data_IF_470126432581
#
_entry.id   IF_470126432581
#
_cell.length_a   1.000
_cell.length_b   1.000
_cell.length_c   1.000
_cell.angle_alpha   90.00
_cell.angle_beta   90.00
_cell.angle_gamma   90.00
#
_symmetry.space_group_name_H-M   'P 1'
#
loop_
_entity.id
_entity.type
_entity.pdbx_description
1 polymer ?
#
# COMPACT_ATOMS: atom_id res chain seq x y z
N UNK A 1 10.63 -9.47 19.25
CA UNK A 1 10.37 -10.96 18.90
C UNK A 1 9.43 -11.51 19.56
N UNK A 2 9.69 -11.10 20.85
CA UNK A 2 8.33 -11.68 22.00
C UNK A 2 7.46 -11.12 21.92
N UNK A 3 7.30 -10.16 22.36
CA UNK A 3 6.41 -8.88 22.36
C UNK A 3 5.58 -8.89 20.53
N UNK A 4 6.28 -8.82 19.59
CA UNK A 4 5.58 -8.85 18.05
C UNK A 4 4.66 -10.18 18.36
N UNK A 5 5.55 -11.42 18.66
CA UNK A 5 4.23 -12.28 18.26
C UNK A 5 3.37 -12.23 19.17
N UNK A 6 3.54 -12.00 20.43
CA UNK A 6 1.98 -11.63 21.50
C UNK A 6 1.42 -10.79 20.77
N UNK A 7 1.74 -9.44 20.35
CA UNK A 7 0.85 -7.90 19.59
C UNK A 7 0.02 -9.27 18.48
N UNK A 8 1.03 -9.96 17.88
CA UNK A 8 0.37 -10.35 16.49
C UNK A 8 -1.02 -11.61 16.67
N UNK A 9 -0.82 -12.33 17.74
CA UNK A 9 -1.85 -13.49 17.88
C UNK A 9 -3.05 -12.55 19.17
N UNK A 10 -2.79 -11.65 19.83
CA UNK A 10 -3.63 -11.00 20.59
C UNK A 10 -4.52 -9.89 19.47
N UNK A 11 -3.82 -9.85 17.95
CA UNK A 11 -4.27 -9.13 16.50
C UNK A 11 -5.18 -9.74 16.20
N UNK A 12 -4.70 -10.97 15.66
CA UNK A 12 -5.39 -12.48 14.90
C UNK A 12 -6.50 -12.98 15.57
N UNK A 13 -6.21 -12.48 17.05
CA UNK A 13 -7.65 -14.01 17.78
C UNK A 13 -8.93 -12.43 17.73
N UNK A 14 -8.62 -11.00 18.04
CA UNK A 14 -9.60 -9.91 18.52
C UNK A 14 -10.35 -9.68 17.13
N UNK A 15 -9.79 -9.76 16.05
CA UNK A 15 -10.06 -8.85 14.72
C UNK A 15 -10.83 -10.17 13.99
N UNK A 16 -12.24 -9.74 13.77
CA UNK A 16 -13.28 -10.61 12.82
C UNK A 16 -13.40 -9.66 11.41
N UNK A 17 -13.57 -10.02 10.44
CA UNK A 17 -13.80 -9.06 9.22
C UNK A 17 -13.49 -10.21 7.69
N UNK A 18 -14.43 -9.89 6.69
CA UNK A 18 -14.56 -10.59 5.89
C UNK A 18 -13.02 -10.30 4.61
N UNK A 19 -12.69 -9.56 5.02
CA UNK A 19 -11.62 -8.95 3.95
C UNK A 19 -10.03 -9.74 4.50
N UNK A 20 -10.21 -10.34 5.88
CA UNK A 20 -9.01 -10.07 6.76
C UNK A 20 -8.46 -11.58 6.17
N UNK A 21 -7.37 -12.37 7.24
CA UNK A 21 -7.14 -13.98 7.00
C UNK A 21 -7.69 -14.26 8.30
N UNK A 22 -8.85 -14.81 8.59
CA UNK A 22 -9.02 -15.54 9.70
C UNK A 22 -8.32 -16.62 10.27
N UNK A 23 -7.12 -16.48 10.83
CA UNK A 23 -6.50 -17.88 10.95
C UNK A 23 -7.50 -19.27 11.62
N UNK A 24 -7.36 -19.88 11.00
CA UNK A 24 -8.80 -21.17 11.17
C UNK A 24 -8.33 -22.46 11.04
N UNK A 25 -6.96 -23.17 10.82
CA UNK A 25 -6.02 -24.35 10.89
C UNK A 25 -5.70 -24.53 9.26
N UNK A 26 -4.97 -24.93 8.55
CA UNK A 26 -4.48 -25.78 7.75
C UNK A 26 -4.96 -27.17 7.03
N UNK A 27 -5.39 -27.09 5.76
CA UNK A 27 -5.87 -28.44 4.75
C UNK A 27 -5.51 -27.76 3.45
N UNK A 28 -5.41 -28.27 2.61
CA UNK A 28 -5.33 -28.20 1.02
C UNK A 28 -6.50 -29.31 0.17
N UNK A 29 -7.12 -28.93 -0.50
CA UNK A 29 -7.65 -29.23 -1.88
C UNK A 29 -8.67 -28.27 -2.35
N UNK A 30 -8.88 -27.40 -4.34
CA UNK A 30 -10.19 -27.28 -4.45
C UNK A 30 -10.32 -25.80 -4.82
N UNK A 31 -11.53 -26.19 -6.07
CA UNK A 31 -11.81 -25.21 -6.76
C UNK A 31 -11.40 -23.66 -6.60
N UNK A 32 -11.23 -22.64 -7.32
CA UNK A 32 -10.88 -21.47 -6.83
C UNK A 32 -11.83 -20.06 -6.75
N UNK A 33 -12.28 -19.31 -6.29
CA UNK A 33 -12.79 -18.04 -6.07
C UNK A 33 -11.69 -17.13 -5.87
N UNK A 34 -11.46 -16.21 -6.30
CA UNK A 34 -10.77 -15.08 -6.08
C UNK A 34 -11.51 -14.74 -5.00
N UNK A 35 -11.15 -14.07 -3.76
CA UNK A 35 -11.19 -13.26 -2.31
C UNK A 35 -10.41 -12.50 -2.19
N UNK A 36 -9.88 -11.43 -2.12
CA UNK A 36 -8.46 -10.57 -1.44
C UNK A 36 -8.84 -10.81 -0.26
N UNK A 37 -8.04 -10.94 0.66
CA UNK A 37 -7.14 -11.12 1.85
C UNK A 37 -6.28 -10.80 2.63
N UNK A 38 -6.76 -9.81 3.22
CA UNK A 38 -4.97 -8.95 4.37
C UNK A 38 -4.22 -10.13 5.18
N UNK A 39 -3.14 -10.43 4.61
CA UNK A 39 -2.36 -11.79 5.87
C UNK A 39 -0.94 -10.72 6.28
N UNK A 40 -0.37 -11.45 7.11
CA UNK A 40 0.96 -11.38 7.54
C UNK A 40 1.06 -10.01 8.65
N UNK A 41 0.52 -10.05 9.46
CA UNK A 41 0.22 -9.11 11.04
C UNK A 41 1.25 -9.31 11.73
N UNK A 42 2.87 -10.06 11.12
CA UNK A 42 3.67 -9.87 12.20
C UNK A 42 4.23 -8.33 12.66
N UNK A 43 4.00 -7.64 11.84
CA UNK A 43 4.42 -6.04 11.82
C UNK A 43 3.20 -5.13 12.80
N UNK A 44 1.85 -5.62 12.34
CA UNK A 44 1.02 -5.11 12.90
C UNK A 44 0.76 -4.50 14.47
N UNK A 45 0.48 -3.47 14.68
CA UNK A 45 0.61 -2.84 16.10
C UNK A 45 -0.41 -2.12 16.45
N UNK A 46 -1.42 -2.34 17.35
CA UNK A 46 -2.57 -1.21 18.27
C UNK A 46 -1.45 -0.21 18.22
N UNK A 47 -2.70 1.09 17.86
CA UNK A 47 -2.45 2.50 18.02
C UNK A 47 -3.65 2.60 19.02
N UNK A 48 -3.24 3.27 20.18
CA UNK A 48 -3.93 3.59 21.46
C UNK A 48 -4.70 4.61 20.63
N UNK A 49 -6.01 5.18 20.96
CA UNK A 49 -7.36 6.10 20.77
C UNK A 49 -6.57 7.63 21.00
N UNK A 50 -5.49 7.68 22.03
CA UNK A 50 -5.17 9.13 22.35
C UNK A 50 -3.97 8.66 21.79
N UNK A 51 -3.53 8.52 20.72
CA UNK A 51 -2.02 8.81 19.75
C UNK A 51 -2.46 8.90 18.77
N UNK A 52 -2.02 10.13 17.94
CA UNK A 52 -1.90 9.72 16.83
C UNK A 52 -0.89 9.06 15.34
N UNK A 53 0.45 8.26 16.14
CA UNK A 53 1.35 7.58 15.62
C UNK A 53 1.62 6.85 17.05
N UNK A 54 2.54 5.53 16.41
CA UNK A 54 3.98 5.17 17.42
C UNK A 54 4.71 5.36 16.68
N UNK A 55 5.84 5.96 17.55
CA UNK A 55 7.08 6.18 17.45
C UNK A 55 7.88 4.58 17.49
N UNK A 56 8.71 3.97 16.72
CA UNK A 56 8.79 2.96 16.62
C UNK A 56 10.32 2.50 15.63
N UNK A 57 11.27 1.94 15.85
CA UNK A 57 12.37 1.63 14.94
C UNK A 57 11.62 1.04 13.76
N UNK A 58 12.08 1.75 12.29
CA UNK A 58 11.92 1.11 10.89
C UNK A 58 12.03 -0.75 10.93
N UNK A 59 10.60 -0.96 10.61
CA UNK A 59 10.54 -2.21 10.15
C UNK A 59 9.48 -2.60 9.19
N UNK A 60 9.75 -2.85 8.33
CA UNK A 60 9.00 -3.10 6.88
C UNK A 60 9.66 -3.62 5.25
N UNK A 61 8.59 -3.02 4.57
CA UNK A 61 9.03 -3.65 3.06
C UNK A 61 9.00 -1.99 2.63
N UNK A 62 10.14 -1.54 2.42
CA UNK A 62 10.86 -0.36 1.86
C UNK A 62 10.43 0.40 0.94
N UNK A 63 9.44 -0.03 -0.08
CA UNK A 63 8.77 0.06 -1.03
C UNK A 63 7.39 0.86 -0.24
N UNK A 64 6.62 0.06 0.03
CA UNK A 64 5.28 0.07 0.58
C UNK A 64 5.64 1.04 1.44
N UNK A 65 6.47 1.62 2.10
CA UNK A 65 6.83 2.26 3.86
C UNK A 65 6.64 3.65 3.36
N UNK A 66 5.75 4.47 4.16
CA UNK A 66 5.84 5.94 4.18
C UNK A 66 6.70 6.53 4.60
N UNK A 67 7.04 7.64 3.55
CA UNK A 67 8.53 8.30 4.04
C UNK A 67 8.62 8.85 5.26
N UNK A 68 7.64 9.30 6.17
CA UNK A 68 7.69 9.76 7.56
C UNK A 68 7.80 8.40 8.44
N UNK A 69 7.30 7.16 8.04
CA UNK A 69 7.71 6.16 8.56
C UNK A 69 9.21 5.70 9.06
N UNK A 70 9.48 6.07 7.31
CA UNK A 70 11.04 5.35 6.82
C UNK A 70 12.32 6.08 7.43
N UNK A 71 11.47 7.75 7.54
CA UNK A 71 13.02 8.58 8.07
C UNK A 71 12.58 8.65 9.56
N UNK A 72 11.43 8.37 10.04
CA UNK A 72 11.18 9.52 11.72
C UNK A 72 10.67 8.40 12.08
N UNK A 73 10.11 7.16 12.28
CA UNK A 73 9.72 5.79 12.67
C UNK A 73 8.29 5.87 13.26
N UNK A 74 7.52 6.99 12.41
CA UNK A 74 5.75 7.09 13.05
C UNK A 74 5.32 6.24 12.05
N UNK A 75 5.10 5.29 13.10
CA UNK A 75 3.69 4.34 12.53
C UNK A 75 2.31 4.82 12.54
N UNK A 76 1.48 5.28 11.77
CA UNK A 76 -0.17 5.50 12.17
C UNK A 76 -0.76 5.04 10.55
N UNK A 77 -2.47 4.38 10.85
CA UNK A 77 -3.09 4.58 10.23
C UNK A 77 -3.18 5.53 8.54
N UNK A 78 -2.11 6.37 8.51
CA UNK A 78 -1.74 7.22 7.76
C UNK A 78 -0.63 6.56 6.89
N UNK A 79 0.18 5.92 7.88
CA UNK A 79 1.43 4.96 7.17
C UNK A 79 0.79 4.08 6.23
N UNK A 80 -0.17 3.29 6.90
CA UNK A 80 -0.78 2.16 6.09
C UNK A 80 -1.81 2.88 5.32
N UNK A 81 -2.65 3.97 5.19
CA UNK A 81 -3.26 4.35 3.75
C UNK A 81 -2.48 4.66 2.35
N UNK A 82 -0.60 4.73 2.79
CA UNK A 82 0.24 4.96 1.52
C UNK A 82 0.47 3.56 1.03
N UNK A 83 1.02 2.51 2.05
CA UNK A 83 1.02 1.29 1.57
C UNK A 83 -0.05 1.10 0.82
N UNK A 84 -1.47 0.88 0.96
CA UNK A 84 -2.44 0.46 0.31
C UNK A 84 -2.50 1.59 -0.99
N UNK A 85 -2.23 2.78 -0.94
CA UNK A 85 -2.04 3.28 -2.17
C UNK A 85 -1.34 2.60 -3.15
N UNK A 86 -0.13 2.30 -2.87
CA UNK A 86 0.99 1.68 -3.83
C UNK A 86 0.55 0.47 -4.14
N UNK A 87 -0.15 -0.74 -3.04
CA UNK A 87 -0.43 -1.73 -3.55
C UNK A 87 -2.00 -1.56 -5.29
N UNK A 88 -2.82 -0.44 -4.45
CA UNK A 88 -3.60 -0.18 -5.52
C UNK A 88 -3.06 0.47 -6.95
N UNK A 89 -1.72 0.59 -7.08
CA UNK A 89 -1.20 1.54 -8.00
C UNK A 89 -0.66 0.31 -9.36
N UNK A 90 -0.20 -0.91 -8.35
CA UNK A 90 0.64 -1.90 -8.89
C UNK A 90 -0.77 -2.81 -9.69
N UNK A 91 -1.67 -3.10 -8.65
CA UNK A 91 -2.93 -3.52 -9.47
C UNK A 91 -3.47 -3.08 -10.19
N UNK A 92 -4.07 -1.37 -10.71
CA UNK A 92 -4.44 -1.05 -11.75
C UNK A 92 -3.57 -0.91 -13.04
N UNK A 93 -1.81 -1.26 -12.77
CA UNK A 93 -1.19 -1.21 -13.27
C UNK A 93 -0.55 -1.98 -14.35
N UNK A 94 -0.54 -2.93 -13.25
CA UNK A 94 -0.06 -4.54 -13.71
C UNK A 94 1.12 -4.14 -13.33
N UNK A 95 1.80 -3.39 -12.75
CA UNK A 95 3.49 -3.04 -12.85
C UNK A 95 3.75 -3.53 -11.40
N UNK A 96 4.33 -4.46 -11.46
CA UNK A 96 5.46 -4.59 -9.78
C UNK A 96 6.32 -3.18 -9.67
N UNK A 97 5.90 -2.78 -8.74
CA UNK A 97 6.73 -1.47 -8.25
C UNK A 97 8.90 -1.93 -7.95
N UNK A 98 9.53 -2.14 -9.12
CA UNK A 98 10.46 -2.98 -8.82
C UNK A 98 11.71 -2.24 -8.32
N UNK A 99 12.07 -2.75 -7.44
CA UNK A 99 13.63 -1.81 -6.45
C UNK A 99 14.49 -2.67 -7.80
N UNK A 100 14.82 -2.16 -8.81
CA UNK A 100 16.43 -2.49 -9.22
C UNK A 100 16.79 -1.10 -10.04
N UNK A 101 18.06 -1.40 -9.29
CA UNK A 101 19.29 0.04 -9.35
C UNK A 101 19.04 0.59 -10.64
N UNK A 102 18.50 2.02 -10.81
CA UNK A 102 18.93 2.68 -12.18
C UNK A 102 19.53 1.95 -13.28
N UNK A 103 18.55 1.01 -14.25
CA UNK A 103 18.85 0.76 -15.96
C UNK A 103 19.29 2.15 -16.06
N UNK A 104 20.30 1.83 -17.33
CA UNK A 104 20.36 2.58 -18.17
C UNK A 104 19.07 3.09 -18.84
N UNK A 105 18.20 2.76 -18.53
CA UNK A 105 16.83 2.80 -19.79
C UNK A 105 16.36 3.29 -18.89
N UNK A 106 16.34 4.36 -18.01
CA UNK A 106 15.56 5.53 -16.83
C UNK A 106 14.31 4.94 -17.24
N UNK A 107 14.00 4.02 -16.50
CA UNK A 107 12.45 3.54 -16.31
C UNK A 107 12.15 4.57 -14.69
N UNK A 108 11.26 5.61 -14.47
CA UNK A 108 10.46 6.19 -13.94
C UNK A 108 9.73 5.34 -12.32
N UNK A 109 9.69 5.64 -11.24
CA UNK A 109 9.50 4.89 -10.39
C UNK A 109 7.80 4.50 -10.35
N UNK A 110 7.11 3.76 -10.28
CA UNK A 110 5.56 3.84 -10.48
C UNK A 110 4.74 5.24 -10.05
N UNK A 111 5.04 5.45 -8.51
CA UNK A 111 4.92 6.35 -7.99
C UNK A 111 5.19 7.60 -9.08
N UNK A 112 6.04 8.06 -8.87
CA UNK A 112 6.95 8.95 -10.08
C UNK A 112 5.72 9.12 -11.18
N UNK A 113 5.98 7.99 -12.08
CA UNK A 113 4.99 8.41 -13.53
C UNK A 113 3.67 8.34 -12.81
N UNK A 114 3.10 7.99 -11.91
CA UNK A 114 1.51 7.83 -11.48
C UNK A 114 1.43 9.43 -11.56
N UNK A 115 2.58 10.03 -10.80
CA UNK A 115 2.39 11.48 -10.30
C UNK A 115 2.32 11.84 -11.72
N UNK A 116 2.94 12.31 -12.61
CA UNK A 116 3.38 12.99 -13.93
C UNK A 116 1.96 12.81 -14.92
N UNK A 117 1.43 11.29 -15.09
CA UNK A 117 0.47 11.16 -15.15
C UNK A 117 -0.89 11.99 -15.10
N UNK A 118 -0.67 11.88 -13.54
CA UNK A 118 -1.95 12.44 -13.00
C UNK A 118 -2.14 14.35 -13.05
N UNK A 119 -0.80 14.34 -13.10
CA UNK A 119 -1.00 16.34 -13.54
C UNK A 119 -0.91 16.82 -14.45
N UNK A 120 -1.27 15.65 -15.59
CA UNK A 120 -1.42 15.70 -16.84
C UNK A 120 -2.73 15.66 -17.41
N UNK A 121 -3.39 14.91 -16.22
CA UNK A 121 -4.90 14.70 -16.67
C UNK A 121 -4.94 13.32 -17.72
N UNK A 122 -3.95 12.19 -17.42
CA UNK A 122 -3.79 11.02 -18.28
C UNK A 122 -3.75 10.42 -17.19
N UNK A 123 -3.95 10.12 -16.06
CA UNK A 123 -3.91 8.94 -15.21
C UNK A 123 -4.56 7.56 -16.33
N UNK A 124 -5.38 7.23 -16.97
CA UNK A 124 -5.48 5.74 -18.17
C UNK A 124 -4.52 5.46 -18.53
N UNK A 125 -3.97 6.39 -19.03
CA UNK A 125 -2.74 5.52 -19.94
C UNK A 125 -1.80 4.97 -18.86
N UNK A 126 -1.49 4.64 -17.35
CA UNK A 126 -0.95 3.99 -16.37
C UNK A 126 -1.98 2.46 -16.26
N UNK A 127 -3.32 2.64 -16.33
CA UNK A 127 -3.81 1.37 -16.62
C UNK A 127 -3.52 0.21 -17.41
N UNK A 128 -3.45 -0.69 -16.88
CA UNK A 128 -3.18 -2.45 -17.31
C UNK A 128 -3.92 -2.38 -18.91
N UNK A 129 -2.96 -2.77 -20.01
CA UNK A 129 -3.86 -2.87 -21.33
C UNK A 129 -4.49 -4.10 -21.43
N UNK A 130 -4.20 -5.24 -20.51
CA UNK A 130 -5.05 -6.19 -20.07
C UNK A 130 -6.06 -6.02 -19.54
N UNK A 131 -6.50 -5.31 -19.16
CA UNK A 131 -7.64 -4.47 -18.56
C UNK A 131 -8.77 -4.08 -19.22
N UNK A 132 -9.86 -5.06 -19.52
CA UNK A 132 -10.45 -4.86 -20.54
C UNK A 132 -11.67 -3.48 -19.96
N UNK A 133 -11.08 -2.14 -20.50
CA UNK A 133 -11.74 -1.08 -20.30
C UNK A 133 -13.53 -0.99 -20.43
N UNK A 134 -13.96 -1.82 -21.17
CA UNK A 134 -15.13 -1.96 -21.33
C UNK A 134 -16.19 -2.69 -20.21
N UNK A 135 -15.47 -3.46 -19.21
CA UNK A 135 -15.95 -4.01 -17.94
C UNK A 135 -16.13 -2.59 -16.83
N UNK A 136 -15.10 -1.97 -17.21
CA UNK A 136 -14.93 -0.81 -15.83
C UNK A 136 -15.55 0.28 -16.27
N UNK A 137 -16.27 1.24 -14.81
CA UNK A 137 -16.70 2.12 -15.14
C UNK A 137 -15.57 3.64 -15.19
N UNK A 138 -15.29 3.89 -15.55
CA UNK A 138 -14.45 5.17 -16.05
C UNK A 138 -14.16 6.35 -14.92
N UNK A 139 -15.33 6.19 -14.32
CA UNK A 139 -15.72 7.13 -12.77
C UNK A 139 -15.24 6.57 -12.00
N UNK A 140 -15.44 5.37 -11.69
CA UNK A 140 -14.98 4.20 -10.49
C UNK A 140 -13.41 4.28 -10.66
N UNK A 141 -12.54 4.12 -11.94
CA UNK A 141 -11.39 4.66 -12.25
C UNK A 141 -10.93 5.38 -11.71
N UNK A 142 -11.53 7.02 -12.48
CA UNK A 142 -10.75 7.99 -12.09
C UNK A 142 -11.21 8.07 -10.48
N UNK A 143 -12.24 7.66 -9.53
CA UNK A 143 -12.46 7.53 -7.87
C UNK A 143 -10.85 7.10 -7.33
N UNK A 144 -10.36 5.83 -7.96
CA UNK A 144 -9.42 4.85 -7.37
C UNK A 144 -8.00 5.89 -7.40
N UNK A 145 -7.83 6.14 -8.53
CA UNK A 145 -6.57 6.92 -9.07
C UNK A 145 -6.48 8.54 -8.04
N UNK A 146 -7.83 9.23 -8.08
CA UNK A 146 -8.14 10.09 -7.05
C UNK A 146 -7.63 9.87 -5.75
N UNK A 147 -8.03 8.64 -5.08
CA UNK A 147 -8.03 8.36 -4.04
C UNK A 147 -6.30 8.44 -3.47
N UNK A 148 -5.66 7.49 -4.48
CA UNK A 148 -4.62 6.96 -4.41
C UNK A 148 -3.68 8.57 -3.98
N UNK A 149 -3.60 8.98 -5.22
CA UNK A 149 -3.46 10.37 -5.39
C UNK A 149 -3.03 11.91 -3.87
N UNK A 150 -4.65 11.67 -3.35
CA UNK A 150 -4.88 12.36 -2.37
C UNK A 150 -4.45 11.96 -0.98
N UNK A 151 -4.02 10.19 -0.89
CA UNK A 151 -3.06 9.62 0.11
C UNK A 151 -1.38 10.05 0.00
N UNK A 152 -0.62 10.28 -1.35
CA UNK A 152 0.17 10.34 -1.92
C UNK A 152 0.97 12.07 -1.98
N UNK A 153 -0.14 12.70 -2.30
CA UNK A 153 0.06 14.27 -2.53
C UNK A 153 0.72 14.78 -0.91
N UNK A 154 -0.23 14.52 0.07
CA UNK A 154 -0.34 15.50 1.19
C UNK A 154 1.30 14.92 1.91
N UNK A 155 1.93 13.71 1.65
CA UNK A 155 2.94 13.83 1.57
C UNK A 155 4.36 13.79 0.65
N UNK A 156 4.39 13.87 -0.08
CA UNK A 156 5.39 13.80 -1.71
C UNK A 156 5.73 15.90 -0.86
N UNK A 157 4.51 16.60 -0.62
CA UNK A 157 4.99 18.06 -0.31
C UNK A 157 5.62 18.16 0.66
N UNK A 158 5.68 17.19 1.83
CA UNK A 158 6.48 17.73 3.28
C UNK A 158 8.06 17.02 2.55
N UNK A 159 8.08 15.85 2.29
CA UNK A 159 9.37 14.85 1.79
C UNK A 159 10.55 15.34 1.00
N UNK A 160 9.70 16.41 -0.29
CA UNK A 160 10.43 17.43 -1.38
C UNK A 160 11.03 18.65 -0.20
N UNK A 161 11.01 19.09 0.72
CA UNK A 161 11.47 19.75 1.70
C UNK A 161 12.68 19.59 2.42
N UNK A 162 12.87 17.93 2.45
CA UNK A 162 13.72 17.60 3.23
C UNK A 162 15.03 17.24 2.61
N UNK A 163 14.78 17.15 1.24
CA UNK A 163 15.91 16.62 0.09
C UNK A 163 16.99 17.86 -1.04
N UNK A 164 16.13 19.45 -0.06
CA UNK A 164 16.80 20.40 -0.19
C UNK A 164 18.14 20.77 0.78
#
# INVERSE_FOLDING_TARGET
MEDDFESEVKLISNVHHRNLVRLLGCCSKGQERILPKIADFELARLLPRDRSHLSTKFAGTLRYTAPEYAMQGQLSEKADTYSYGIVVLEIISGQKSTNVKVDDEGREYLLQQAWKLYERGMQLELVDKDIDLDEYDAEEMNFFYRNCYYALKRRLQRGQQCLN
#
